data_IF_222771287188
#
_entry.id   IF_222771287188
#
_cell.length_a   1.000
_cell.length_b   1.000
_cell.length_c   1.000
_cell.angle_alpha   90.00
_cell.angle_beta   90.00
_cell.angle_gamma   90.00
#
_symmetry.space_group_name_H-M   'P 1'
#
loop_
_entity.id
_entity.type
_entity.pdbx_description
1 polymer ?
#
# COMPACT_ATOMS: atom_id res chain seq x y z
N UNK A 1 35.98 7.09 14.54
CA UNK A 1 34.66 7.45 14.27
C UNK A 1 33.98 6.97 13.21
N UNK A 2 32.63 6.12 13.08
CA UNK A 2 32.22 5.77 11.95
C UNK A 2 31.10 6.75 11.44
N UNK A 3 31.54 6.91 10.18
CA UNK A 3 30.41 7.32 9.55
C UNK A 3 28.81 6.69 9.79
N UNK A 4 28.05 7.31 10.53
CA UNK A 4 26.15 6.84 10.36
C UNK A 4 25.82 6.54 8.45
N UNK A 5 25.61 6.09 7.92
CA UNK A 5 25.44 5.28 6.77
C UNK A 5 24.32 5.72 6.36
N UNK A 6 24.26 7.13 5.50
CA UNK A 6 23.16 7.73 5.27
C UNK A 6 22.06 7.02 4.90
N UNK A 7 20.70 7.25 5.62
CA UNK A 7 19.66 6.36 5.12
C UNK A 7 19.02 6.62 3.42
N UNK A 8 19.95 6.57 2.87
CA UNK A 8 19.44 7.16 1.09
C UNK A 8 19.71 6.42 0.17
N UNK A 9 19.78 4.81 0.82
CA UNK A 9 20.32 3.98 -0.51
C UNK A 9 19.65 2.81 0.03
N UNK A 10 18.35 2.81 0.20
CA UNK A 10 17.41 1.62 -0.10
C UNK A 10 17.42 1.54 -1.25
N UNK A 11 17.83 0.44 -2.30
CA UNK A 11 17.50 0.44 -3.49
C UNK A 11 15.73 0.24 -3.86
N UNK A 12 14.66 0.84 -3.87
CA UNK A 12 13.22 0.51 -3.80
C UNK A 12 13.44 -0.68 -4.96
N UNK A 13 13.42 -1.41 -4.80
CA UNK A 13 13.02 -2.73 -6.12
C UNK A 13 12.31 -2.40 -6.57
N UNK A 14 11.87 -1.85 -8.27
CA UNK A 14 10.99 -1.24 -9.42
C UNK A 14 10.05 -2.60 -9.20
N UNK A 15 9.53 -3.81 -9.04
CA UNK A 15 8.98 -4.55 -8.98
C UNK A 15 8.20 -4.42 -7.47
N UNK A 16 8.66 -4.11 -6.66
CA UNK A 16 8.17 -3.96 -5.13
C UNK A 16 7.21 -2.59 -5.37
N UNK A 17 8.09 -1.46 -5.83
CA UNK A 17 7.16 -0.43 -6.14
C UNK A 17 5.76 -0.36 -7.24
N UNK A 18 6.48 -1.32 -8.50
CA UNK A 18 4.87 -1.48 -8.75
C UNK A 18 3.76 -1.97 -8.03
N UNK A 19 4.13 -3.14 -7.63
CA UNK A 19 2.93 -3.72 -6.48
C UNK A 19 2.47 -2.71 -5.75
N UNK A 20 3.32 -1.63 -5.03
CA UNK A 20 2.59 -0.35 -4.03
C UNK A 20 2.00 0.20 -4.73
N UNK A 21 2.53 0.47 -5.66
CA UNK A 21 1.74 1.66 -7.13
C UNK A 21 0.05 0.91 -7.02
N UNK A 22 0.15 -0.24 -7.54
CA UNK A 22 -1.35 -1.04 -8.28
C UNK A 22 -2.04 -1.33 -7.15
N UNK A 23 -1.76 -1.71 -5.89
CA UNK A 23 -2.02 -1.92 -4.38
C UNK A 23 -2.88 -0.67 -4.10
N UNK A 24 -2.20 0.50 -3.97
CA UNK A 24 -2.88 1.38 -3.73
C UNK A 24 -4.04 2.22 -4.71
N UNK A 25 -3.63 2.09 -5.85
CA UNK A 25 -4.93 2.46 -7.25
C UNK A 25 -5.78 1.25 -6.84
N UNK A 26 -5.95 0.39 -6.57
CA UNK A 26 -6.99 -0.78 -6.21
C UNK A 26 -7.90 -0.66 -4.92
N UNK A 27 -6.53 -0.33 -3.71
CA UNK A 27 -7.95 0.80 -3.01
C UNK A 27 -8.15 1.85 -3.12
N UNK A 28 -7.91 2.90 -3.67
CA UNK A 28 -8.65 4.08 -3.90
C UNK A 28 -10.12 3.46 -4.35
N UNK A 29 -10.30 2.73 -4.98
CA UNK A 29 -11.25 2.03 -6.12
C UNK A 29 -12.04 1.66 -5.23
N UNK A 30 -11.67 0.62 -4.73
CA UNK A 30 -12.57 -0.04 -3.79
C UNK A 30 -13.21 0.92 -2.17
N UNK A 31 -12.59 1.91 -1.84
CA UNK A 31 -12.83 3.02 -1.07
C UNK A 31 -13.79 3.76 -1.39
N UNK A 32 -14.13 3.93 -3.01
CA UNK A 32 -15.23 4.64 -3.36
C UNK A 32 -16.60 4.06 -3.36
N UNK A 33 -16.03 2.22 -3.53
CA UNK A 33 -16.94 1.82 -3.55
C UNK A 33 -17.76 1.39 -2.25
N UNK A 34 -16.85 1.14 -1.42
CA UNK A 34 -17.20 0.96 0.02
C UNK A 34 -18.07 1.91 0.83
N UNK A 35 -17.52 3.28 0.62
CA UNK A 35 -18.25 3.88 1.28
C UNK A 35 -19.79 4.77 0.31
N UNK A 36 -19.40 4.23 -0.66
CA UNK A 36 -21.26 4.08 -0.93
C UNK A 36 -22.40 3.35 -0.61
N UNK A 37 -21.89 2.02 -0.05
CA UNK A 37 -22.46 1.20 0.40
C UNK A 37 -22.56 1.36 1.63
N UNK A 38 -21.49 1.72 2.57
CA UNK A 38 -21.70 2.43 4.09
C UNK A 38 -21.43 3.67 4.19
N UNK A 39 -21.69 4.44 4.25
CA UNK A 39 -21.75 6.30 4.36
C UNK A 39 -21.31 6.81 5.62
N UNK A 40 -20.97 5.91 6.90
CA UNK A 40 -20.47 5.67 7.62
C UNK A 40 -19.04 5.38 7.99
N UNK A 41 -18.60 4.97 6.64
CA UNK A 41 -16.70 4.81 6.62
C UNK A 41 -16.12 5.84 6.09
N UNK A 42 -15.03 6.10 6.66
CA UNK A 42 -14.19 7.37 6.25
C UNK A 42 -12.82 6.55 5.56
N UNK A 43 -12.79 7.25 4.04
CA UNK A 43 -12.39 7.05 2.90
C UNK A 43 -11.01 6.61 2.90
N UNK A 44 -10.35 7.21 4.05
CA UNK A 44 -9.52 7.66 3.85
C UNK A 44 -8.39 6.33 4.36
N UNK A 45 -9.10 5.89 5.37
CA UNK A 45 -9.03 4.91 6.04
C UNK A 45 -9.61 4.08 5.97
N UNK A 46 -10.72 3.82 5.00
CA UNK A 46 -11.10 2.65 4.10
C UNK A 46 -10.00 2.14 3.10
N UNK A 47 -9.22 3.15 2.29
CA UNK A 47 -8.09 2.62 1.61
C UNK A 47 -7.03 2.36 1.70
N UNK A 48 -6.67 2.94 2.90
CA UNK A 48 -5.38 2.57 3.41
C UNK A 48 -5.32 0.85 4.49
N UNK A 49 -6.88 0.63 4.83
CA UNK A 49 -6.83 -0.46 5.09
C UNK A 49 -6.67 -2.07 3.93
N UNK A 50 -7.85 -1.26 3.36
CA UNK A 50 -7.35 -2.05 1.72
C UNK A 50 -6.07 -2.11 0.99
N UNK A 51 -5.54 -0.76 1.33
CA UNK A 51 -4.22 -1.03 0.57
C UNK A 51 -3.44 -2.08 1.42
N UNK A 52 -3.27 -2.12 2.20
CA UNK A 52 -2.69 -2.94 3.63
C UNK A 52 -2.42 -4.25 3.54
N UNK A 53 -3.89 -4.96 3.19
CA UNK A 53 -4.84 -6.53 3.50
C UNK A 53 -3.67 -6.27 1.71
N UNK A 54 -3.93 -6.03 0.25
CA UNK A 54 -3.08 -6.26 -0.83
C UNK A 54 -1.96 -6.25 -0.71
N UNK A 55 -0.93 -5.69 0.07
CA UNK A 55 -0.21 -5.60 0.20
C UNK A 55 0.16 -6.65 1.04
N UNK A 56 -0.48 -7.24 2.52
CA UNK A 56 0.08 -8.29 2.54
C UNK A 56 -0.12 -9.88 1.79
N UNK A 57 -0.88 -9.54 1.08
CA UNK A 57 -1.40 -10.86 0.12
C UNK A 57 -0.32 -10.76 -0.73
N UNK A 58 -0.07 -9.84 -1.38
CA UNK A 58 1.18 -9.60 -2.51
C UNK A 58 2.43 -10.23 -2.24
N UNK A 59 2.95 -9.82 -0.52
CA UNK A 59 4.10 -10.87 0.03
C UNK A 59 3.94 -11.75 0.35
N UNK A 60 2.72 -12.42 0.83
CA UNK A 60 2.53 -14.09 1.15
C UNK A 60 2.54 -14.92 -0.36
N UNK A 61 1.96 -14.16 -1.27
CA UNK A 61 2.10 -14.77 -2.45
C UNK A 61 2.86 -14.66 -3.65
N UNK A 62 4.14 -14.21 -3.03
CA UNK A 62 5.76 -14.30 -3.72
C UNK A 62 6.64 -15.04 -2.79
N UNK A 63 6.11 -15.80 -2.04
CA UNK A 63 7.52 -16.94 -1.25
C UNK A 63 7.10 -17.91 -1.64
#
# INVERSE_FOLDING_TARGET
MREPSSPASIPVDPSQQAVITRAFAVAEVAAEHLVRVSPTLDRDRVEYVVASVLLEEAWVGGS
#
